data_IF_828959941972
#
_entry.id   IF_828959941972
#
_cell.length_a   1.000
_cell.length_b   1.000
_cell.length_c   1.000
_cell.angle_alpha   90.00
_cell.angle_beta   90.00
_cell.angle_gamma   90.00
#
_symmetry.space_group_name_H-M   'P 1'
#
loop_
_entity.id
_entity.type
_entity.pdbx_description
1 polymer ?
#
# COMPACT_ATOMS: atom_id res chain seq x y z
N UNK A 1 3.70 1.50 6.79
CA UNK A 1 3.80 3.11 7.11
C UNK A 1 2.92 3.82 6.21
N UNK A 2 2.66 3.72 5.04
CA UNK A 2 1.65 4.81 4.58
C UNK A 2 -0.05 4.94 4.71
N UNK A 3 -0.06 4.03 5.28
CA UNK A 3 -1.66 4.04 5.84
C UNK A 3 -2.27 3.60 7.12
N UNK A 4 -1.54 4.29 7.85
CA UNK A 4 -2.02 5.03 9.67
C UNK A 4 -0.90 5.73 9.55
N UNK A 5 -1.52 7.13 10.80
CA UNK A 5 -0.72 7.77 11.14
C UNK A 5 0.94 7.50 11.73
N UNK A 6 0.16 6.10 12.90
CA UNK A 6 0.88 5.98 13.53
C UNK A 6 2.12 4.97 12.66
N UNK A 7 2.20 4.49 11.99
CA UNK A 7 3.45 3.66 10.81
C UNK A 7 3.99 4.79 10.04
N UNK A 8 3.31 6.21 9.29
CA UNK A 8 3.96 7.09 8.99
C UNK A 8 4.76 7.94 9.87
N UNK A 9 4.72 8.21 11.39
CA UNK A 9 5.68 8.46 12.15
C UNK A 9 6.61 7.64 12.44
N UNK A 10 6.28 6.33 12.45
CA UNK A 10 7.22 5.49 12.93
C UNK A 10 8.21 5.20 12.04
N UNK A 11 7.50 5.10 10.44
CA UNK A 11 8.40 4.99 9.31
C UNK A 11 9.12 6.78 8.90
N UNK A 12 8.85 7.44 9.31
CA UNK A 12 9.80 8.67 9.46
C UNK A 12 11.09 8.77 10.73
N UNK A 13 10.48 8.33 11.70
CA UNK A 13 11.70 7.99 12.89
C UNK A 13 12.28 6.70 12.43
N UNK A 14 12.64 5.57 11.74
CA UNK A 14 13.36 4.69 11.25
C UNK A 14 13.69 4.84 10.07
N UNK A 15 13.69 6.28 9.31
CA UNK A 15 14.07 6.37 8.05
C UNK A 15 13.29 5.19 7.19
N UNK A 16 12.28 4.48 7.18
CA UNK A 16 11.85 3.65 6.28
C UNK A 16 11.02 4.60 5.20
N UNK A 17 11.27 3.75 3.82
CA UNK A 17 11.51 4.74 2.68
C UNK A 17 9.33 3.94 2.92
N UNK A 18 8.87 5.33 2.57
CA UNK A 18 6.87 5.22 2.64
C UNK A 18 6.99 4.91 0.97
N UNK A 19 6.94 3.40 0.69
CA UNK A 19 6.59 3.00 -0.69
C UNK A 19 4.72 2.89 -0.56
N UNK A 20 3.91 3.79 -1.65
CA UNK A 20 2.93 3.71 -1.31
C UNK A 20 2.40 2.88 -2.32
N UNK A 21 1.87 1.35 -2.41
CA UNK A 21 1.25 0.20 -3.17
C UNK A 21 0.00 0.71 -3.59
N UNK A 22 -0.92 1.67 -3.83
CA UNK A 22 -1.82 2.42 -4.27
C UNK A 22 -1.73 3.36 -5.79
N UNK A 23 -2.21 3.16 -6.50
CA UNK A 23 -2.26 4.25 -7.49
C UNK A 23 -3.34 5.56 -7.10
N UNK A 24 -4.00 6.58 -7.60
CA UNK A 24 -4.52 7.74 -7.25
C UNK A 24 -5.92 6.97 -7.62
N UNK A 25 -6.10 6.14 -8.22
CA UNK A 25 -7.43 5.62 -8.47
C UNK A 25 -7.83 4.14 -7.56
N UNK A 26 -7.05 4.50 -6.66
CA UNK A 26 -7.17 3.00 -5.01
C UNK A 26 -7.08 2.08 -5.69
N UNK A 27 -6.44 1.82 -7.28
CA UNK A 27 -5.96 0.49 -7.69
C UNK A 27 -4.08 -0.28 -6.70
N UNK A 28 -3.99 -1.57 -6.61
CA UNK A 28 -3.15 -1.68 -6.47
C UNK A 28 -2.24 -1.41 -7.44
N UNK A 29 -0.74 -1.23 -7.60
CA UNK A 29 0.10 -0.86 -7.86
C UNK A 29 1.22 -1.76 -8.86
N UNK A 30 2.39 -1.64 -8.72
CA UNK A 30 3.42 -3.00 -9.08
C UNK A 30 3.91 -2.86 -8.03
N UNK A 31 4.05 -2.48 -6.84
CA UNK A 31 5.04 -2.96 -5.39
C UNK A 31 4.37 -3.92 -4.93
N UNK A 32 3.43 -4.23 -5.41
CA UNK A 32 2.31 -5.14 -4.78
C UNK A 32 2.56 -6.92 -5.82
N UNK A 33 1.77 -8.27 -5.29
CA UNK A 33 2.15 -9.42 -5.89
C UNK A 33 1.52 -8.98 -7.65
N UNK A 34 1.61 -9.70 -8.33
CA UNK A 34 1.52 -9.32 -9.76
C UNK A 34 -0.34 -10.13 -9.28
N UNK A 35 -0.73 -11.20 -9.02
CA UNK A 35 -1.90 -11.60 -8.64
C UNK A 35 -2.73 -10.43 -8.10
N UNK A 36 -2.74 -8.86 -7.21
CA UNK A 36 -3.58 -8.24 -7.26
C UNK A 36 -3.40 -6.91 -7.69
N UNK A 37 -2.16 -6.85 -8.52
CA UNK A 37 -1.71 -5.23 -9.29
C UNK A 37 -3.30 -5.29 -10.27
N UNK A 38 -3.25 -3.62 -10.25
CA UNK A 38 -4.57 -3.47 -10.93
C UNK A 38 -5.88 -3.93 -10.66
N UNK A 39 -6.13 -4.96 -9.43
CA UNK A 39 -7.20 -5.11 -8.86
C UNK A 39 -7.62 -3.45 -7.64
N UNK A 40 -9.20 -2.99 -7.35
CA UNK A 40 -9.22 -1.91 -6.93
C UNK A 40 -8.96 -2.85 -5.02
N UNK A 41 -9.03 -1.99 -4.44
CA UNK A 41 -8.73 -2.37 -2.73
C UNK A 41 -9.45 -3.22 -2.16
N UNK A 42 -10.41 -2.85 -2.17
CA UNK A 42 -11.42 -3.79 -1.76
C UNK A 42 -11.35 -5.52 -2.13
N UNK A 43 -11.26 -6.03 -3.41
CA UNK A 43 -11.27 -7.15 -4.22
C UNK A 43 -10.20 -7.75 -3.98
N UNK A 44 -8.54 -6.95 -3.49
CA UNK A 44 -7.74 -7.16 -2.92
C UNK A 44 -7.87 -7.82 -1.41
N UNK A 45 -8.13 -7.30 -0.78
CA UNK A 45 -8.83 -7.47 0.70
C UNK A 45 -9.59 -8.70 0.89
N UNK A 46 -10.85 -8.74 -0.34
CA UNK A 46 -11.39 -9.98 -0.16
C UNK A 46 -10.49 -11.20 -0.23
N UNK A 47 -9.57 -11.03 -1.19
CA UNK A 47 -9.10 -12.32 -1.63
C UNK A 47 -7.67 -12.80 -0.86
N UNK A 48 -7.78 -12.08 0.42
CA UNK A 48 -6.54 -12.21 1.31
C UNK A 48 -7.23 -12.96 2.81
#
# INVERSE_FOLDING_TARGET
PAHDFNDYELGQRNQLEVINIFTADACINENAPAVYQGMDRFDAREKV
#
